data_IF_748030528891
#
_entry.id   IF_748030528891
#
_cell.length_a   1.000
_cell.length_b   1.000
_cell.length_c   1.000
_cell.angle_alpha   90.00
_cell.angle_beta   90.00
_cell.angle_gamma   90.00
#
_symmetry.space_group_name_H-M   'P 1'
#
loop_
_entity.id
_entity.type
_entity.pdbx_description
1 polymer ?
#
# COMPACT_ATOMS: atom_id res chain seq x y z
N UNK A 1 13.31 7.73 -6.78
CA UNK A 1 12.67 8.09 -5.82
C UNK A 1 13.22 8.06 -4.53
N UNK A 2 12.41 8.95 -3.49
CA UNK A 2 13.23 8.99 -2.47
C UNK A 2 12.06 8.61 -1.63
N UNK A 3 12.38 8.62 -0.55
CA UNK A 3 11.68 7.91 1.23
C UNK A 3 12.31 9.10 2.81
N UNK A 4 11.32 9.50 3.13
CA UNK A 4 11.51 9.96 4.59
C UNK A 4 11.74 9.08 5.86
N UNK A 5 12.66 9.20 6.28
CA UNK A 5 12.73 8.23 7.69
C UNK A 5 12.39 9.25 9.06
N UNK A 6 11.67 8.55 9.84
CA UNK A 6 11.16 9.18 10.98
C UNK A 6 11.63 8.46 12.22
N UNK A 7 12.56 9.14 12.94
CA UNK A 7 12.50 7.93 14.41
C UNK A 7 12.22 8.36 15.29
N UNK A 8 12.03 7.71 16.29
CA UNK A 8 11.39 8.01 17.61
C UNK A 8 12.35 8.45 18.77
N UNK A 9 12.33 8.99 19.57
CA UNK A 9 13.27 10.08 20.34
C UNK A 9 13.16 9.11 21.87
N UNK A 10 13.10 7.91 21.96
CA UNK A 10 12.81 7.15 23.58
C UNK A 10 13.97 6.59 23.69
N UNK A 11 15.12 6.90 23.11
CA UNK A 11 16.16 6.16 23.35
C UNK A 11 16.61 4.89 23.03
N UNK A 12 15.66 3.76 22.27
CA UNK A 12 16.02 2.71 22.35
C UNK A 12 17.19 2.73 21.05
N UNK A 13 17.67 1.46 20.69
CA UNK A 13 18.44 1.00 19.88
C UNK A 13 18.41 0.50 18.32
N UNK A 14 16.76 -0.31 18.49
CA UNK A 14 16.47 -1.15 17.79
C UNK A 14 14.97 -1.24 18.01
N UNK A 15 14.42 -0.73 17.14
CA UNK A 15 12.44 0.06 16.71
C UNK A 15 11.64 -1.24 15.59
N UNK A 16 10.46 -1.76 15.68
CA UNK A 16 10.02 -1.87 14.59
C UNK A 16 9.88 -0.99 13.31
N UNK A 17 9.51 -1.24 11.99
CA UNK A 17 9.67 -0.14 11.13
C UNK A 17 7.67 -0.56 10.65
N UNK A 18 7.58 0.78 10.08
CA UNK A 18 6.49 0.77 9.52
C UNK A 18 6.53 1.56 8.49
N UNK A 19 6.54 0.77 6.82
CA UNK A 19 6.64 1.71 5.67
C UNK A 19 5.33 1.83 5.25
N UNK A 20 5.07 3.52 4.84
CA UNK A 20 3.70 3.99 4.37
C UNK A 20 3.89 4.13 2.91
N UNK A 21 3.16 4.02 2.36
CA UNK A 21 2.97 4.52 0.62
C UNK A 21 1.57 5.26 0.85
N UNK A 22 1.52 6.29 0.24
CA UNK A 22 0.54 7.05 0.31
C UNK A 22 -0.67 7.11 -0.69
N UNK A 23 -2.19 7.76 -0.75
CA UNK A 23 -3.14 7.90 -1.57
C UNK A 23 -2.76 8.53 -2.56
N UNK A 24 -3.55 8.82 -3.69
CA UNK A 24 -4.24 9.88 -4.60
C UNK A 24 -4.22 9.23 -5.89
N UNK A 25 -4.54 8.09 -6.07
CA UNK A 25 -5.52 7.16 -7.52
C UNK A 25 -4.03 6.83 -8.35
N UNK A 26 -2.64 7.05 -7.40
CA UNK A 26 -1.39 6.64 -8.80
C UNK A 26 -0.96 7.84 -9.72
N UNK A 27 -1.62 8.96 -9.33
CA UNK A 27 -1.88 10.23 -10.14
C UNK A 27 -1.54 11.56 -9.60
N UNK A 28 -1.59 11.73 -8.62
CA UNK A 28 -1.38 12.52 -7.72
C UNK A 28 -0.93 12.55 -6.23
N UNK A 29 -0.54 13.23 -5.68
CA UNK A 29 0.34 13.58 -4.23
C UNK A 29 1.89 13.43 -4.66
N UNK A 30 2.31 12.90 -3.37
CA UNK A 30 4.08 12.60 -2.78
C UNK A 30 3.95 12.20 -1.75
N UNK A 31 4.88 11.98 -1.13
CA UNK A 31 5.30 11.39 0.26
C UNK A 31 4.63 12.43 1.04
N UNK A 32 5.38 13.69 0.52
CA UNK A 32 4.78 14.72 2.01
C UNK A 32 3.30 14.61 2.54
N UNK A 33 2.41 14.33 1.84
CA UNK A 33 1.11 14.51 2.03
C UNK A 33 0.87 13.34 3.65
N UNK A 34 1.53 11.82 3.51
CA UNK A 34 1.78 11.70 4.99
C UNK A 34 2.57 11.56 6.11
N UNK A 35 3.12 13.08 5.67
CA UNK A 35 4.27 14.01 6.99
C UNK A 35 3.37 14.03 8.73
N UNK A 36 2.08 14.30 8.25
CA UNK A 36 1.59 14.47 9.85
C UNK A 36 1.22 13.15 10.58
N UNK A 37 0.72 12.20 9.57
CA UNK A 37 0.77 10.70 10.15
C UNK A 37 1.89 9.95 10.27
N UNK A 38 3.40 10.52 9.55
CA UNK A 38 4.66 9.75 10.30
C UNK A 38 5.27 10.17 11.40
N UNK A 39 4.81 11.32 11.62
CA UNK A 39 5.07 12.42 12.67
C UNK A 39 4.32 11.83 14.16
N UNK A 40 3.04 11.93 13.58
CA UNK A 40 2.30 11.17 14.95
C UNK A 40 2.49 10.15 15.00
N UNK A 41 2.95 8.95 14.33
CA UNK A 41 3.64 7.70 14.93
C UNK A 41 4.28 7.40 15.04
N UNK A 42 5.81 8.41 15.22
CA UNK A 42 6.69 8.39 15.41
C UNK A 42 7.15 8.83 16.60
N UNK A 43 5.94 10.14 17.09
CA UNK A 43 6.32 10.82 18.14
C UNK A 43 5.34 10.29 19.35
N UNK A 44 4.05 9.31 18.80
CA UNK A 44 3.45 8.69 19.85
C UNK A 44 3.67 7.05 19.91
N UNK A 45 4.47 6.42 19.69
CA UNK A 45 4.95 5.33 19.50
C UNK A 45 6.37 4.89 19.92
N UNK A 46 7.24 3.82 19.70
CA UNK A 46 8.53 2.86 19.21
C UNK A 46 8.37 2.54 17.73
N UNK A 47 7.89 2.91 16.74
CA UNK A 47 7.88 2.27 15.31
C UNK A 47 9.20 4.03 14.65
N UNK A 48 10.13 3.01 13.64
CA UNK A 48 10.81 3.86 12.75
C UNK A 48 9.77 3.98 11.97
N UNK A 49 9.83 5.20 11.27
CA UNK A 49 8.78 5.22 10.27
C UNK A 49 9.48 6.03 8.76
N UNK A 50 9.00 4.89 8.08
CA UNK A 50 9.25 5.13 6.55
C UNK A 50 8.14 5.44 5.56
N UNK A 51 8.35 6.79 5.17
CA UNK A 51 7.31 7.14 4.62
C UNK A 51 7.91 7.52 2.80
N UNK A 52 7.80 6.64 1.95
CA UNK A 52 8.10 6.65 0.87
C UNK A 52 7.17 7.32 -0.72
N UNK A 53 8.00 7.60 -1.52
CA UNK A 53 7.48 7.97 -2.72
C UNK A 53 7.45 6.69 -3.45
N UNK A 54 6.71 6.63 -4.92
CA UNK A 54 6.58 6.03 -6.08
C UNK A 54 6.08 7.03 -6.97
N UNK A 55 6.72 5.91 -8.13
CA UNK A 55 6.70 7.02 -9.49
C UNK A 55 4.45 7.05 -10.14
N UNK A 56 4.30 8.10 -10.32
CA UNK A 56 2.87 7.91 -10.86
C UNK A 56 2.24 7.98 -11.93
N UNK A 57 1.08 7.58 -12.47
CA UNK A 57 0.68 7.06 -14.20
C UNK A 57 0.45 8.21 -14.61
N UNK A 58 1.31 9.50 -14.70
CA UNK A 58 1.52 10.43 -15.22
C UNK A 58 2.68 11.21 -15.55
N UNK A 59 3.67 10.53 -14.51
CA UNK A 59 5.23 10.42 -14.90
C UNK A 59 5.61 10.19 -16.45
N UNK A 60 7.21 10.42 -16.33
CA UNK A 60 7.53 9.99 -17.15
C UNK A 60 6.94 10.09 -19.30
N UNK A 61 6.27 11.81 -18.99
CA UNK A 61 5.77 12.15 -20.06
C UNK A 61 4.39 10.86 -20.61
N UNK A 62 3.67 10.51 -19.07
CA UNK A 62 2.27 9.99 -18.73
C UNK A 62 2.60 8.41 -19.77
N UNK A 63 3.34 7.70 -18.95
CA UNK A 63 3.73 6.71 -19.68
C UNK A 63 4.44 5.46 -18.18
N UNK A 64 4.59 5.56 -17.51
CA UNK A 64 4.30 4.32 -16.47
C UNK A 64 3.30 3.81 -16.00
N UNK A 65 3.13 2.45 -16.00
CA UNK A 65 2.05 1.61 -16.16
C UNK A 65 1.94 1.13 -14.41
N UNK A 66 1.06 0.64 -14.05
CA UNK A 66 0.33 0.41 -12.59
C UNK A 66 1.51 -0.57 -12.18
N UNK A 67 1.80 -1.58 -13.25
CA UNK A 67 2.89 -2.52 -12.13
C UNK A 67 3.81 -1.97 -11.83
N UNK A 68 4.90 -1.03 -12.30
CA UNK A 68 5.80 -0.27 -12.09
C UNK A 68 5.63 0.39 -11.02
N UNK A 69 4.11 1.02 -10.75
CA UNK A 69 4.03 1.56 -9.50
C UNK A 69 4.38 0.44 -8.04
N UNK A 70 3.46 -0.48 -8.50
CA UNK A 70 3.86 -1.72 -7.54
C UNK A 70 5.02 -2.20 -7.64
N UNK A 71 5.75 -2.30 -8.37
CA UNK A 71 7.18 -2.56 -8.13
C UNK A 71 8.14 -1.67 -7.84
N UNK A 72 7.98 -0.55 -8.02
CA UNK A 72 8.62 0.80 -6.99
C UNK A 72 7.80 0.33 -5.17
N UNK A 73 7.11 0.55 -5.00
CA UNK A 73 6.47 -0.27 -3.40
C UNK A 73 7.13 -1.45 -3.04
N UNK A 74 7.62 -2.67 -3.67
CA UNK A 74 8.22 -3.87 -3.62
C UNK A 74 9.50 -3.51 -3.16
N UNK A 75 10.57 -2.86 -4.28
CA UNK A 75 11.67 -2.22 -4.52
C UNK A 75 11.82 -1.42 -3.12
N UNK A 76 11.18 -0.23 -2.84
CA UNK A 76 11.18 0.43 -1.82
C UNK A 76 11.50 -0.60 -0.40
N UNK A 77 10.34 -1.62 -0.05
CA UNK A 77 10.43 -2.16 1.05
C UNK A 77 11.54 -3.42 1.03
N UNK A 78 12.01 -3.52 0.25
CA UNK A 78 13.10 -4.19 0.05
C UNK A 78 14.42 -3.40 0.21
N UNK A 79 14.69 -1.75 -0.35
CA UNK A 79 15.77 -0.97 0.32
C UNK A 79 15.45 -0.84 1.68
N UNK A 80 14.29 -0.43 2.52
CA UNK A 80 14.24 -0.53 3.87
C UNK A 80 14.82 -1.82 4.70
N UNK A 81 14.55 -2.81 4.16
CA UNK A 81 15.01 -4.08 4.25
C UNK A 81 16.17 -4.14 4.40
N UNK A 82 17.29 -3.76 3.22
CA UNK A 82 18.91 -3.35 3.36
C UNK A 82 19.34 -2.31 4.21
N UNK A 83 18.94 -1.66 4.21
CA UNK A 83 19.39 -0.17 5.10
C UNK A 83 18.57 0.10 6.31
N UNK A 84 17.75 -0.12 6.38
CA UNK A 84 16.90 0.36 8.18
C UNK A 84 17.59 0.71 9.08
N UNK A 85 18.71 -0.39 9.35
CA UNK A 85 19.52 -0.74 10.62
C UNK A 85 20.40 0.26 10.81
N UNK A 86 21.01 1.33 9.78
CA UNK A 86 21.47 2.24 10.02
C UNK A 86 21.08 3.20 10.46
N UNK A 87 19.16 3.38 10.77
CA UNK A 87 18.47 4.22 10.80
C UNK A 87 17.81 3.57 12.54
N UNK A 88 18.62 2.71 13.11
CA UNK A 88 18.05 2.06 14.11
C UNK A 88 16.25 1.09 13.91
N UNK A 89 15.83 1.14 12.93
CA UNK A 89 15.31 0.76 12.54
C UNK A 89 15.51 -1.47 12.08
N UNK A 90 14.66 -2.12 12.65
CA UNK A 90 15.08 -3.85 12.53
C UNK A 90 14.42 -4.35 11.31
N UNK A 91 15.04 -4.54 10.59
CA UNK A 91 14.96 -5.27 9.20
C UNK A 91 14.10 -6.48 9.18
N UNK A 92 14.02 -7.42 10.41
CA UNK A 92 13.09 -8.48 11.07
C UNK A 92 12.04 -8.00 11.52
N UNK A 93 11.74 -6.94 11.67
CA UNK A 93 10.49 -6.22 12.38
C UNK A 93 9.56 -5.55 11.58
N UNK A 94 9.27 -5.53 10.43
CA UNK A 94 8.71 -4.49 9.30
C UNK A 94 6.96 -5.12 8.96
N UNK A 95 6.77 -3.49 9.26
CA UNK A 95 4.86 -3.57 8.96
C UNK A 95 4.86 -2.68 7.82
N UNK A 96 3.75 -2.81 6.60
CA UNK A 96 3.53 -1.82 5.79
C UNK A 96 2.26 -1.38 6.17
N UNK A 97 1.99 -0.16 5.53
CA UNK A 97 1.09 0.84 5.70
C UNK A 97 0.61 1.49 4.43
N UNK A 98 -0.55 1.73 4.14
CA UNK A 98 -1.12 2.75 3.09
C UNK A 98 -2.96 3.03 2.64
N UNK A 99 -2.84 4.19 2.33
CA UNK A 99 -4.72 4.66 2.15
C UNK A 99 -4.40 4.87 0.73
N UNK A 100 -5.72 4.47 0.64
CA UNK A 100 -6.39 4.49 -1.03
C UNK A 100 -5.72 3.83 -1.85
N UNK A 101 -5.00 4.16 -2.84
CA UNK A 101 -4.00 4.02 -4.20
C UNK A 101 -2.75 3.28 -2.93
N UNK A 102 -1.88 3.77 -2.25
CA UNK A 102 -1.29 3.36 -0.97
C UNK A 102 -1.66 1.91 -0.89
N UNK A 103 -2.90 2.10 0.08
CA UNK A 103 -3.51 0.80 0.57
C UNK A 103 -3.48 -0.04 -0.22
N UNK A 104 -3.71 0.48 -1.91
CA UNK A 104 -3.77 -1.23 -3.26
C UNK A 104 -2.15 -1.61 -2.81
N UNK A 105 -1.24 -0.66 -3.24
CA UNK A 105 -0.11 -1.24 -3.19
C UNK A 105 0.75 -1.80 -1.73
N UNK A 106 0.10 -1.45 -0.69
CA UNK A 106 0.08 -1.94 0.35
C UNK A 106 0.07 -3.64 0.48
N UNK A 107 -1.25 -3.96 -0.20
CA UNK A 107 -2.40 -4.81 -0.27
C UNK A 107 -1.11 -6.01 -1.25
N UNK A 108 -0.94 -5.50 -2.56
CA UNK A 108 0.11 -5.95 -3.54
C UNK A 108 1.31 -6.46 -2.83
N UNK A 109 2.04 -5.55 -2.18
CA UNK A 109 3.50 -6.20 -1.69
C UNK A 109 3.16 -7.36 -1.03
N UNK A 110 2.23 -7.26 -0.03
CA UNK A 110 1.60 -7.85 0.99
C UNK A 110 1.39 -9.39 -0.07
N UNK A 111 0.48 -9.54 -0.93
CA UNK A 111 -0.21 -10.43 -1.43
C UNK A 111 0.83 -11.31 -2.59
N UNK A 112 1.81 -10.83 -3.80
CA UNK A 112 2.41 -11.00 -4.52
C UNK A 112 3.67 -11.36 -3.78
N UNK A 113 4.35 -10.84 -2.63
CA UNK A 113 5.75 -11.22 -2.19
C UNK A 113 6.56 -12.35 -2.72
N UNK A 114 5.75 -13.52 -3.63
CA UNK A 114 6.31 -14.50 -3.94
C UNK A 114 5.91 -14.55 -5.22
N UNK A 115 5.44 -13.61 -6.21
CA UNK A 115 5.31 -13.51 -6.96
C UNK A 115 5.96 -12.45 -7.96
N UNK A 116 7.41 -13.15 -7.64
CA UNK A 116 8.93 -11.68 -8.27
C UNK A 116 9.28 -12.33 -9.50
N UNK A 117 9.31 -11.86 -10.97
CA UNK A 117 10.48 -12.55 -12.04
C UNK A 117 11.07 -10.96 -12.38
N UNK A 118 12.21 -11.55 -12.96
CA UNK A 118 13.33 -11.20 -13.82
C UNK A 118 12.57 -9.94 -15.03
N UNK A 119 11.53 -10.46 -15.83
CA UNK A 119 10.99 -10.08 -16.98
C UNK A 119 9.55 -9.47 -16.51
N UNK A 120 9.57 -9.70 -15.23
CA UNK A 120 7.98 -9.25 -14.86
C UNK A 120 7.01 -9.09 -15.62
N UNK A 121 5.86 -8.30 -16.23
CA UNK A 121 4.50 -8.23 -17.28
C UNK A 121 5.22 -8.62 -18.29
N UNK A 122 6.36 -8.67 -18.58
CA UNK A 122 6.88 -9.24 -20.27
C UNK A 122 6.82 -10.53 -20.49
N UNK A 123 7.32 -11.32 -19.12
CA UNK A 123 7.41 -12.82 -18.77
C UNK A 123 5.97 -13.29 -19.35
N UNK A 124 6.24 -14.71 -19.19
CA UNK A 124 5.20 -15.82 -19.39
C UNK A 124 4.01 -15.79 -18.25
N UNK A 125 4.46 -15.67 -17.46
CA UNK A 125 3.57 -15.42 -16.43
C UNK A 125 3.83 -13.49 -15.98
N UNK A 126 2.58 -13.29 -15.12
CA UNK A 126 2.45 -11.68 -14.87
C UNK A 126 3.21 -11.74 -13.54
N UNK A 127 4.44 -11.81 -13.19
CA UNK A 127 5.10 -11.76 -12.57
C UNK A 127 5.70 -9.92 -11.69
N UNK A 128 6.17 -9.78 -10.41
CA UNK A 128 6.55 -8.37 -10.53
C UNK A 128 8.04 -8.47 -10.66
N UNK A 129 8.47 -7.11 -11.27
CA UNK A 129 10.18 -6.84 -11.45
C UNK A 129 10.36 -5.67 -9.90
N UNK A 130 10.97 -5.75 -8.95
CA UNK A 130 11.01 -4.45 -8.16
C UNK A 130 12.36 -3.65 -8.42
N UNK A 131 11.92 -2.54 -8.22
CA UNK A 131 12.55 -1.44 -9.09
C UNK A 131 13.79 -1.35 -8.13
N UNK A 132 13.92 -1.79 -7.11
CA UNK A 132 15.27 -1.88 -6.09
C UNK A 132 15.44 -3.73 -5.77
N UNK A 133 16.79 -3.72 -6.30
CA UNK A 133 16.93 -5.39 -5.68
C UNK A 133 18.39 -5.20 -4.91
N UNK A 134 18.80 -5.89 -3.68
CA UNK A 134 19.99 -6.23 -2.92
C UNK A 134 21.06 -6.71 -3.94
N UNK A 135 22.08 -6.02 -3.71
CA UNK A 135 23.09 -6.44 -4.70
C UNK A 135 23.70 -7.71 -5.12
N UNK A 136 23.54 -8.56 -6.12
CA UNK A 136 23.87 -9.88 -6.43
C UNK A 136 22.46 -10.93 -6.10
N UNK A 137 21.16 -10.16 -6.34
CA UNK A 137 20.14 -11.10 -5.75
C UNK A 137 19.05 -10.73 -7.07
N UNK A 138 18.67 -11.33 -7.09
CA UNK A 138 17.49 -11.71 -8.77
C UNK A 138 16.06 -11.67 -8.14
N UNK A 139 14.93 -11.48 -9.04
CA UNK A 139 13.46 -11.12 -8.17
C UNK A 139 13.13 -12.59 -7.83
N UNK A 140 13.64 -13.69 -8.59
CA UNK A 140 13.46 -15.10 -7.96
C UNK A 140 13.99 -15.75 -6.86
N UNK A 141 15.16 -15.38 -6.87
CA UNK A 141 16.02 -15.45 -5.27
C UNK A 141 14.95 -14.70 -4.25
N UNK A 142 14.91 -13.81 -4.82
CA UNK A 142 13.77 -12.70 -3.92
C UNK A 142 13.00 -13.53 -3.61
N UNK A 143 11.97 -14.11 -4.19
CA UNK A 143 10.40 -14.39 -4.06
C UNK A 143 10.81 -16.48 -3.25
N UNK A 144 11.62 -16.81 -3.70
CA UNK A 144 12.06 -18.29 -3.10
C UNK A 144 12.43 -18.15 -1.39
N UNK A 145 12.96 -16.90 -1.24
CA UNK A 145 13.52 -16.49 0.32
C UNK A 145 12.36 -15.63 0.78
N UNK A 146 10.90 -15.65 0.46
CA UNK A 146 9.97 -14.73 1.07
C UNK A 146 10.87 -13.51 1.66
N UNK A 147 11.38 -12.91 0.84
CA UNK A 147 12.06 -11.82 1.04
C UNK A 147 11.38 -10.20 1.53
N UNK A 148 10.17 -10.32 0.91
CA UNK A 148 9.17 -9.16 0.90
C UNK A 148 8.48 -9.71 2.00
N UNK A 149 8.69 -10.31 2.38
CA UNK A 149 8.07 -11.15 4.00
C UNK A 149 7.47 -9.52 4.91
N UNK A 150 6.59 -9.12 5.89
CA UNK A 150 6.23 -8.69 6.89
C UNK A 150 5.38 -8.99 7.44
N UNK A 151 5.24 -8.49 9.09
CA UNK A 151 4.62 -9.12 10.04
C UNK A 151 3.36 -8.76 10.51
N UNK A 152 3.02 -7.42 9.69
CA UNK A 152 1.76 -6.88 9.80
C UNK A 152 1.78 -6.21 8.62
N UNK A 153 0.22 -5.71 8.52
CA UNK A 153 0.23 -4.30 7.35
C UNK A 153 -1.43 -4.38 7.90
N UNK A 154 -1.40 -2.86 7.53
CA UNK A 154 -2.27 -2.04 8.01
C UNK A 154 -3.34 -1.10 6.48
N UNK A 155 -3.90 -1.96 6.13
CA UNK A 155 -5.10 -1.25 5.34
C UNK A 155 -5.55 0.12 5.38
N UNK A 156 -5.76 1.29 4.87
CA UNK A 156 -6.74 2.24 5.23
C UNK A 156 -7.46 2.52 3.82
N UNK A 157 -8.72 2.62 3.91
CA UNK A 157 -9.47 2.85 3.00
C UNK A 157 -8.94 2.63 1.63
N UNK A 158 -8.65 1.34 1.14
CA UNK A 158 -8.27 1.03 0.04
C UNK A 158 -8.60 0.73 -1.87
N UNK A 159 -8.33 0.88 -2.12
CA UNK A 159 -8.72 0.44 -3.80
C UNK A 159 -8.53 -1.18 -4.42
N UNK A 160 -9.39 -1.97 -3.34
CA UNK A 160 -9.43 -3.35 -4.28
C UNK A 160 -9.39 -4.09 -5.08
N UNK A 161 -9.69 -3.61 -5.93
CA UNK A 161 -10.52 -3.72 -7.17
C UNK A 161 -10.27 -2.87 -8.43
N UNK A 162 -9.11 -3.08 -9.11
CA UNK A 162 -8.51 -2.65 -9.82
C UNK A 162 -9.51 -2.48 -11.90
N UNK A 163 -9.55 -4.28 -11.41
CA UNK A 163 -10.11 -4.76 -12.63
C UNK A 163 -11.90 -3.55 -12.93
N UNK A 164 -12.26 -3.91 -11.71
CA UNK A 164 -13.78 -3.18 -11.78
C UNK A 164 -13.44 -1.71 -12.19
N UNK A 165 -12.54 -1.50 -11.32
CA UNK A 165 -12.54 -0.09 -11.59
C UNK A 165 -11.68 0.58 -12.81
N UNK A 166 -11.54 -0.32 -13.69
CA UNK A 166 -11.03 0.33 -14.89
C UNK A 166 -12.39 0.02 -16.20
N UNK A 167 -13.32 -1.15 -15.48
CA UNK A 167 -14.61 -1.50 -16.35
C UNK A 167 -15.69 -0.01 -16.28
N UNK A 168 -15.51 0.21 -15.09
CA UNK A 168 -16.08 1.59 -14.78
C UNK A 168 -15.77 3.10 -14.91
N UNK A 169 -14.46 2.92 -15.60
CA UNK A 169 -14.38 4.34 -16.58
C UNK A 169 -13.26 5.18 -15.84
N UNK A 170 -12.81 4.02 -14.87
CA UNK A 170 -11.16 4.91 -14.14
C UNK A 170 -9.95 5.35 -15.37
N UNK A 171 -10.03 4.90 -16.71
CA UNK A 171 -9.56 5.17 -17.34
C UNK A 171 -9.25 5.87 -18.94
N UNK A 172 -10.61 6.50 -18.01
CA UNK A 172 -11.12 8.24 -18.84
C UNK A 172 -11.41 8.97 -18.43
N UNK A 173 -11.60 10.14 -18.84
CA UNK A 173 -11.87 11.54 -18.80
C UNK A 173 -12.93 12.00 -17.50
N UNK A 174 -13.87 10.84 -17.57
CA UNK A 174 -14.75 10.88 -16.29
C UNK A 174 -14.17 11.12 -15.26
N UNK A 175 -12.73 10.24 -14.56
CA UNK A 175 -12.04 10.26 -13.49
C UNK A 175 -11.21 11.44 -13.46
N UNK A 176 -11.49 12.43 -12.47
CA UNK A 176 -10.54 13.18 -11.89
C UNK A 176 -9.87 13.33 -11.31
N UNK A 177 -9.20 12.28 -11.16
CA UNK A 177 -7.90 12.20 -10.76
C UNK A 177 -6.64 12.30 -12.26
N UNK A 178 -7.36 12.36 -13.26
CA UNK A 178 -6.31 12.01 -14.44
C UNK A 178 -5.91 14.02 -14.64
N UNK A 179 -7.21 14.57 -14.30
CA UNK A 179 -7.05 15.90 -14.87
C UNK A 179 -6.15 16.75 -13.61
N UNK A 180 -6.45 16.03 -12.21
CA UNK A 180 -5.77 16.60 -11.06
C UNK A 180 -4.12 16.38 -11.11
N UNK A 181 -3.96 15.01 -11.96
CA UNK A 181 -2.53 14.70 -12.12
C UNK A 181 -2.09 15.50 -13.62
N UNK A 182 -2.82 16.59 -13.70
CA UNK A 182 -2.13 16.98 -14.84
C UNK A 182 -1.82 15.70 -16.34
N UNK A 183 -2.62 14.64 -16.05
CA UNK A 183 -1.86 13.55 -17.27
C UNK A 183 -3.21 13.15 -18.11
N UNK A 184 -2.52 12.70 -19.29
CA UNK A 184 -4.08 12.36 -20.22
C UNK A 184 -4.35 10.94 -19.77
N UNK A 185 -5.68 10.93 -20.07
CA UNK A 185 -6.56 9.02 -19.48
C UNK A 185 -6.14 8.32 -20.64
N UNK A 186 -5.81 7.43 -20.04
CA UNK A 186 -4.86 6.55 -20.56
C UNK A 186 -5.14 4.69 -19.98
N UNK A 187 -5.08 3.60 -20.75
CA UNK A 187 -4.99 2.33 -19.99
C UNK A 187 -3.91 2.19 -19.16
N UNK A 188 -3.76 1.66 -18.11
CA UNK A 188 -3.64 1.67 -16.93
C UNK A 188 -1.82 1.06 -16.87
N UNK A 189 -1.92 0.12 -18.06
CA UNK A 189 -0.80 -0.81 -19.15
C UNK A 189 -0.61 -0.13 -20.10
N UNK A 190 -0.66 0.95 -20.51
CA UNK A 190 -0.40 2.13 -21.86
C UNK A 190 -1.47 1.36 -22.75
N UNK A 191 -0.87 1.42 -24.06
CA UNK A 191 -1.33 1.16 -25.81
C UNK A 191 -1.48 -0.25 -25.45
N UNK A 192 -2.48 -1.17 -25.82
CA UNK A 192 -2.29 -2.24 -26.65
C UNK A 192 -2.91 -3.25 -25.43
N UNK A 193 -2.56 -2.71 -24.57
CA UNK A 193 -3.70 -3.40 -23.16
C UNK A 193 -4.59 -2.83 -22.59
N UNK A 194 -6.02 -3.77 -22.64
CA UNK A 194 -6.74 -3.18 -22.37
C UNK A 194 -8.01 -3.82 -21.70
N UNK A 195 -8.68 -3.63 -20.37
CA UNK A 195 -9.30 -4.14 -19.33
C UNK A 195 -10.60 -5.25 -20.31
N UNK A 196 -10.67 -5.23 -21.33
CA UNK A 196 -11.62 -6.02 -22.34
C UNK A 196 -10.78 -7.03 -22.73
N UNK A 197 -9.57 -6.99 -23.34
CA UNK A 197 -9.11 -7.50 -24.01
C UNK A 197 -7.94 -8.28 -22.97
N UNK A 198 -7.37 -7.99 -22.05
CA UNK A 198 -6.78 -8.30 -21.20
C UNK A 198 -6.99 -8.02 -20.00
N UNK A 199 -8.22 -9.14 -19.11
CA UNK A 199 -8.92 -8.78 -18.32
C UNK A 199 -7.76 -9.27 -17.05
N UNK A 200 -6.75 -10.41 -17.29
CA UNK A 200 -5.80 -11.03 -16.26
C UNK A 200 -4.49 -9.99 -15.80
N UNK A 201 -3.85 -9.06 -16.78
CA UNK A 201 -3.36 -8.18 -16.51
C UNK A 201 -4.09 -7.18 -15.37
N UNK A 202 -4.93 -6.83 -15.30
CA UNK A 202 -5.85 -5.82 -14.40
C UNK A 202 -6.17 -6.79 -12.93
N UNK A 203 -6.34 -8.00 -12.98
CA UNK A 203 -6.78 -8.80 -11.66
C UNK A 203 -5.38 -9.11 -11.35
N UNK A 204 -4.22 -9.43 -12.23
CA UNK A 204 -2.78 -9.54 -11.66
C UNK A 204 -2.61 -7.94 -10.35
N UNK A 205 -3.02 -7.36 -11.06
CA UNK A 205 -2.56 -5.72 -9.68
C UNK A 205 -3.81 -5.23 -8.88
N UNK A 206 -4.96 -6.23 -8.62
CA UNK A 206 -5.80 -6.14 -8.14
C UNK A 206 -5.82 -6.99 -6.67
N UNK A 207 -5.73 -6.50 -5.37
CA UNK A 207 -5.72 -7.26 -4.15
C UNK A 207 -6.87 -8.20 -4.33
N UNK A 208 -8.39 -8.33 -4.61
CA UNK A 208 -9.20 -9.04 -4.41
C UNK A 208 -9.00 -10.64 -5.21
N UNK A 209 -7.59 -10.91 -6.66
CA UNK A 209 -8.00 -11.76 -7.02
C UNK A 209 -6.74 -12.26 -6.65
N UNK A 210 -5.92 -11.82 -5.91
CA UNK A 210 -4.56 -12.34 -5.60
C UNK A 210 -4.40 -12.86 -3.93
N UNK A 211 -5.33 -13.20 -3.51
CA UNK A 211 -5.92 -13.73 -1.89
C UNK A 211 -5.23 -14.98 -2.09
N UNK A 212 -4.26 -15.40 -1.47
CA UNK A 212 -3.94 -16.92 -1.37
C UNK A 212 -4.93 -17.92 -0.34
N UNK A 213 -4.91 -18.73 -0.22
CA UNK A 213 -5.56 -19.49 0.92
C UNK A 213 -4.48 -19.47 1.73
N UNK A 214 -4.74 -20.01 2.98
CA UNK A 214 -4.02 -20.09 4.37
C UNK A 214 -3.06 -21.39 3.91
N UNK A 215 -3.66 -22.49 3.02
CA UNK A 215 -2.75 -23.49 3.05
C UNK A 215 -1.96 -23.26 2.20
N UNK A 216 -1.87 -22.52 0.97
CA UNK A 216 -0.93 -22.09 -0.29
C UNK A 216 0.05 -21.21 0.40
N UNK A 217 -0.11 -20.17 0.92
CA UNK A 217 1.01 -19.40 1.98
C UNK A 217 -0.09 -18.40 3.15
N UNK A 218 0.27 -18.50 4.48
CA UNK A 218 -0.03 -17.63 5.45
C UNK A 218 0.13 -16.08 5.54
N UNK A 219 -0.68 -15.34 5.37
CA UNK A 219 -0.38 -14.01 5.25
C UNK A 219 -0.20 -13.46 6.90
N UNK A 220 0.50 -12.47 7.19
CA UNK A 220 0.81 -11.95 8.18
C UNK A 220 -0.98 -11.57 9.06
N UNK A 221 -1.06 -10.92 10.14
CA UNK A 221 -2.24 -10.43 10.24
C UNK A 221 -2.65 -8.93 9.28
N UNK A 222 -3.73 -8.48 9.33
CA UNK A 222 -3.84 -7.40 8.93
C UNK A 222 -5.33 -6.21 9.25
N UNK A 223 -4.73 -5.40 9.64
CA UNK A 223 -5.95 -4.11 9.86
C UNK A 223 -6.53 -3.48 8.63
N UNK A 224 -7.61 -3.80 8.10
CA UNK A 224 -8.58 -3.17 7.49
C UNK A 224 -9.74 -2.07 7.93
N UNK A 225 -9.28 -1.08 7.22
CA UNK A 225 -10.41 -0.05 8.12
C UNK A 225 -10.72 1.27 7.05
N UNK A 226 -11.89 1.61 7.57
CA UNK A 226 -12.79 2.93 6.42
C UNK A 226 -13.27 3.85 6.91
N UNK A 227 -14.03 4.74 6.61
CA UNK A 227 -14.49 5.79 6.46
C UNK A 227 -16.42 5.46 6.51
N UNK A 228 -17.29 5.58 7.14
CA UNK A 228 -18.89 4.96 6.86
C UNK A 228 -19.25 5.74 5.68
N UNK A 229 -18.79 6.91 5.27
CA UNK A 229 -19.04 7.88 4.81
C UNK A 229 -18.16 8.22 3.42
N UNK A 230 -17.52 7.17 3.27
CA UNK A 230 -16.15 6.75 1.96
C UNK A 230 -17.14 6.80 0.56
N UNK A 231 -17.09 7.54 -0.23
CA UNK A 231 -17.91 7.98 -1.59
C UNK A 231 -16.35 7.20 -2.74
N UNK A 232 -15.24 7.84 -2.49
CA UNK A 232 -14.01 7.18 -3.26
C UNK A 232 -14.13 5.85 -3.15
N UNK A 233 -13.43 5.44 -1.92
CA UNK A 233 -13.49 3.49 -1.54
C UNK A 233 -14.71 3.23 -0.74
N UNK A 234 -15.81 2.58 -1.12
CA UNK A 234 -16.77 2.69 -0.47
C UNK A 234 -16.47 1.43 0.51
N UNK A 235 -17.22 1.36 1.63
CA UNK A 235 -17.30 0.69 2.89
C UNK A 235 -17.67 -0.95 2.21
N UNK A 236 -18.33 -0.92 1.41
CA UNK A 236 -18.46 -2.10 0.82
C UNK A 236 -17.27 -2.95 0.29
N UNK A 237 -16.68 -2.31 -0.88
CA UNK A 237 -15.19 -2.93 -1.24
C UNK A 237 -14.39 -3.36 0.33
N UNK A 238 -14.04 -2.61 1.16
CA UNK A 238 -13.29 -3.42 1.92
C UNK A 238 -13.92 -4.17 2.61
N UNK A 239 -15.31 -4.50 2.89
CA UNK A 239 -15.98 -5.80 3.04
C UNK A 239 -15.74 -6.64 2.47
N UNK A 240 -15.81 -6.85 1.01
CA UNK A 240 -15.68 -7.77 0.03
C UNK A 240 -14.18 -8.32 0.27
N UNK A 241 -12.82 -7.35 0.46
CA UNK A 241 -12.39 -7.91 0.52
C UNK A 241 -11.64 -8.69 1.91
N UNK A 242 -12.52 -8.20 3.14
CA UNK A 242 -12.41 -8.56 4.21
C UNK A 242 -12.89 -10.03 4.73
N UNK A 243 -14.15 -9.91 3.68
CA UNK A 243 -14.75 -11.37 3.42
C UNK A 243 -13.91 -12.15 2.82
N UNK A 244 -13.22 -12.42 1.85
CA UNK A 244 -12.53 -12.86 0.92
C UNK A 244 -10.96 -13.77 1.36
N UNK A 245 -10.62 -12.39 2.53
CA UNK A 245 -9.65 -12.56 2.66
C UNK A 245 -9.77 -13.69 4.55
N UNK A 246 -11.34 -13.96 5.00
CA UNK A 246 -11.86 -14.97 5.55
C UNK A 246 -12.04 -16.07 5.44
N UNK A 247 -12.74 -16.17 3.96
CA UNK A 247 -12.68 -17.46 3.18
C UNK A 247 -11.87 -17.94 3.14
N UNK A 248 -10.57 -17.39 2.76
CA UNK A 248 -9.13 -17.88 2.62
C UNK A 248 -8.30 -18.49 3.68
N UNK A 249 -9.46 -18.11 5.09
CA UNK A 249 -8.44 -18.68 6.36
C UNK A 249 -7.47 -17.71 6.84
N UNK A 250 -7.21 -16.32 6.02
CA UNK A 250 -6.41 -15.49 6.54
C UNK A 250 -6.58 -14.45 7.61
N UNK A 251 -5.80 -14.22 8.50
CA UNK A 251 -5.89 -13.67 9.93
C UNK A 251 -6.46 -12.25 9.18
N UNK A 252 -7.90 -11.65 9.73
CA UNK A 252 -7.79 -10.03 9.20
C UNK A 252 -8.70 -9.32 10.55
N UNK A 253 -8.54 -8.37 10.98
CA UNK A 253 -9.15 -7.61 11.69
C UNK A 253 -10.07 -6.40 10.94
N UNK A 254 -11.22 -6.06 11.01
CA UNK A 254 -11.73 -4.94 10.57
C UNK A 254 -12.85 -3.62 11.35
N UNK A 255 -12.19 -2.70 10.79
CA UNK A 255 -13.12 -1.44 11.53
C UNK A 255 -13.79 -0.21 10.34
N UNK A 256 -14.72 -0.13 10.77
CA UNK A 256 -14.99 1.07 9.98
C UNK A 256 -15.64 2.68 11.40
N UNK A 257 -15.05 3.34 10.83
CA UNK A 257 -15.12 4.90 11.21
C UNK A 257 -16.29 5.55 11.02
N UNK A 258 -16.98 5.41 11.95
CA UNK A 258 -18.22 6.16 11.96
C UNK A 258 -17.75 7.95 11.49
N UNK A 259 -19.05 8.31 10.59
CA UNK A 259 -18.94 10.08 9.99
C UNK A 259 -17.45 10.21 9.42
N UNK A 260 -16.88 9.04 8.93
CA UNK A 260 -15.29 9.56 8.08
C UNK A 260 -15.98 9.38 6.86
N UNK A 261 -15.12 10.31 5.90
CA UNK A 261 -14.77 10.41 4.49
C UNK A 261 -13.79 9.86 4.33
N UNK A 262 -13.23 9.44 2.67
CA UNK A 262 -12.07 9.18 2.09
C UNK A 262 -11.14 10.09 2.79
N UNK A 263 -9.54 9.90 2.90
CA UNK A 263 -8.60 10.60 2.91
C UNK A 263 -8.65 11.77 4.79
N UNK A 264 -9.23 10.83 5.09
CA UNK A 264 -8.61 11.05 7.20
C UNK A 264 -7.37 11.08 7.75
N UNK A 265 -6.46 10.03 7.34
CA UNK A 265 -5.10 10.78 7.11
C UNK A 265 -4.24 11.49 6.39
N UNK A 266 -5.06 12.03 5.49
CA UNK A 266 -4.07 12.79 4.54
C UNK A 266 -3.49 14.08 5.84
N UNK A 267 -2.56 15.06 5.28
CA UNK A 267 -2.10 16.18 6.03
C UNK A 267 -3.00 17.32 5.84
N UNK A 268 -3.27 17.89 6.84
CA UNK A 268 -4.24 19.33 7.01
C UNK A 268 -6.03 18.66 6.60
N UNK A 269 -6.44 19.40 6.38
CA UNK A 269 -7.97 19.29 6.11
C UNK A 269 -8.21 19.26 5.13
N UNK A 270 -9.45 18.66 4.28
CA UNK A 270 -10.09 18.72 2.84
C UNK A 270 -11.47 19.19 2.97
N UNK A 271 -11.66 20.56 2.43
CA UNK A 271 -12.90 21.02 2.81
C UNK A 271 -13.95 20.24 1.88
N UNK A 272 -13.34 19.34 0.22
CA UNK A 272 -14.44 19.20 -0.69
C UNK A 272 -14.96 17.77 0.18
N UNK A 273 -13.85 16.82 0.85
CA UNK A 273 -14.45 15.53 1.10
C UNK A 273 -14.80 15.78 2.89
N UNK A 274 -14.68 16.68 3.18
CA UNK A 274 -14.99 17.37 4.21
C UNK A 274 -14.65 16.45 6.06
N UNK A 275 -13.14 16.18 5.64
CA UNK A 275 -12.37 15.47 6.63
C UNK A 275 -11.09 16.87 6.88
N UNK A 276 -10.83 16.25 8.20
CA UNK A 276 -9.10 17.35 8.58
C UNK A 276 -8.37 16.44 9.58
N UNK A 277 -7.00 16.23 9.14
CA UNK A 277 -6.05 15.62 10.29
C UNK A 277 -6.18 15.11 11.18
N UNK A 278 -6.29 16.66 11.96
CA UNK A 278 -6.44 16.44 13.31
C UNK A 278 -7.82 16.19 14.31
N UNK A 279 -9.00 16.44 13.54
CA UNK A 279 -9.96 16.09 13.88
C UNK A 279 -10.04 14.30 13.95
N UNK A 280 -10.05 14.02 12.74
CA UNK A 280 -10.22 12.59 12.09
C UNK A 280 -9.25 11.63 12.19
N UNK A 281 -8.41 12.13 12.10
CA UNK A 281 -6.88 10.75 12.54
C UNK A 281 -6.12 10.24 13.52
N UNK A 282 -6.73 10.90 14.76
CA UNK A 282 -6.16 10.73 15.89
C UNK A 282 -6.93 9.40 16.19
N UNK A 283 -8.16 9.12 16.16
CA UNK A 283 -8.23 7.76 16.68
C UNK A 283 -8.17 6.57 15.85
N UNK A 284 -7.92 6.67 14.45
CA UNK A 284 -7.58 5.56 13.60
C UNK A 284 -6.04 5.24 13.72
N UNK A 285 -5.53 6.24 14.05
CA UNK A 285 -3.66 6.19 14.35
C UNK A 285 -3.66 5.41 16.10
N UNK A 286 -3.95 5.64 16.56
CA UNK A 286 -4.00 4.95 17.51
C UNK A 286 -4.87 3.51 17.80
N UNK A 287 -5.90 3.29 17.01
CA UNK A 287 -5.60 1.76 16.63
C UNK A 287 -4.87 1.13 16.04
N UNK A 288 -4.40 1.78 14.64
CA UNK A 288 -3.17 1.44 14.13
C UNK A 288 -1.91 0.93 15.07
N UNK A 289 -1.49 1.59 16.17
CA UNK A 289 -0.97 1.58 17.23
C UNK A 289 -0.79 0.54 17.90
N UNK A 290 -2.27 0.22 18.83
CA UNK A 290 -2.29 -1.14 19.30
C UNK A 290 -2.47 -2.03 18.68
N UNK A 291 -2.88 -2.76 17.53
CA UNK A 291 -2.77 -3.20 16.33
C UNK A 291 -1.36 -3.80 15.71
N UNK A 292 -0.20 -2.72 16.37
CA UNK A 292 0.88 -3.07 15.61
C UNK A 292 1.68 -3.17 17.04
N UNK A 293 1.31 -2.85 18.09
CA UNK A 293 1.95 -2.71 19.63
C UNK A 293 1.10 -4.78 19.70
N UNK A 294 0.54 -4.95 19.66
CA UNK A 294 -0.05 -6.50 20.05
C UNK A 294 0.74 -7.52 19.14
N UNK A 295 1.64 -7.26 17.98
CA UNK A 295 2.41 -7.79 17.30
C UNK A 295 3.19 -7.62 17.46
N UNK A 296 4.09 -6.39 17.49
CA UNK A 296 5.59 -6.56 17.80
C UNK A 296 6.14 -6.67 19.69
N UNK A 297 5.22 -6.06 20.39
CA UNK A 297 5.15 -5.70 21.73
C UNK A 297 4.56 -6.80 22.51
N UNK A 298 4.21 -7.79 21.97
CA UNK A 298 3.21 -8.63 22.82
C UNK A 298 3.59 -8.70 24.59
N UNK A 299 2.68 -8.63 25.11
CA UNK A 299 2.47 -9.02 26.85
C UNK A 299 3.55 -10.10 26.87
N UNK A 300 4.48 -9.98 28.02
CA UNK A 300 5.23 -11.31 28.61
C UNK A 300 4.24 -11.92 29.12
#
# INVERSE_FOLDING_TARGET
LTLDIYVPKTGKKNYPVLVIYHGGGWLINNNSIMNTMSEYIAGNSEYVVVNTNYRLLGDNNNSVHINQIVEDAMGSLLWVKEHIANYKGDPARVAITGDSAGGQLSAMVLLNSRKLESDGFAGKTLGFKPTYLPKGKTAEKIAKRDGLRVQAAVISYAAFDLYKAAQNGFETSSNIFWKLGNATPRGLFGDGISVDKNPEFYKAVSPMYNIPTRAQYQLPPQFVHVGSTDATTPPASSQQYVDALKAAGQPVEFKIYEGRNHAFLDNGCNEFLKVCFDRDAPEPLNDIIHFLDAIFWPAR
#
